data_IF_720441430189
#
_entry.id   IF_720441430189
#
_cell.length_a   1.000
_cell.length_b   1.000
_cell.length_c   1.000
_cell.angle_alpha   90.00
_cell.angle_beta   90.00
_cell.angle_gamma   90.00
#
_symmetry.space_group_name_H-M   'P 1'
#
loop_
_entity.id
_entity.type
_entity.pdbx_description
1 polymer ?
#
# COMPACT_ATOMS: atom_id res chain seq x y z
N UNK A 1 6.92 -6.04 -8.69
CA UNK A 1 6.98 -6.02 -7.31
C UNK A 1 7.60 -4.61 -6.53
N UNK A 2 8.86 -4.81 -6.66
CA UNK A 2 9.53 -3.88 -6.19
C UNK A 2 9.64 -2.19 -6.38
N UNK A 3 9.45 -2.24 -7.74
CA UNK A 3 9.11 -0.73 -7.81
C UNK A 3 7.80 -0.29 -7.51
N UNK A 4 6.59 -1.33 -7.43
CA UNK A 4 5.05 -0.59 -6.85
C UNK A 4 5.49 -0.75 -4.98
N UNK A 5 5.55 -1.85 -4.56
CA UNK A 5 5.89 -2.04 -3.23
C UNK A 5 6.74 -1.48 -2.45
N UNK A 6 7.92 -1.52 -2.82
CA UNK A 6 9.06 -0.85 -2.32
C UNK A 6 9.42 0.47 -2.88
N UNK A 7 9.52 0.65 -3.87
CA UNK A 7 10.17 2.05 -4.12
C UNK A 7 8.78 2.99 -4.38
N UNK A 8 7.73 2.94 -4.97
CA UNK A 8 6.70 3.74 -4.81
C UNK A 8 6.14 3.90 -3.41
N UNK A 9 5.32 2.80 -2.77
CA UNK A 9 5.10 2.75 -1.18
C UNK A 9 5.96 3.68 -0.33
N UNK A 10 7.53 2.72 -0.56
CA UNK A 10 8.44 3.65 0.10
C UNK A 10 8.47 5.68 0.28
N UNK A 11 8.37 6.09 -0.54
CA UNK A 11 8.35 7.34 -1.26
C UNK A 11 7.16 8.10 -0.88
N UNK A 12 5.75 7.29 -0.79
CA UNK A 12 4.44 7.18 -0.75
C UNK A 12 4.34 7.63 1.20
N UNK A 13 5.47 6.79 1.92
CA UNK A 13 5.18 7.46 3.31
C UNK A 13 5.84 8.36 3.82
N UNK A 14 7.11 8.52 3.04
CA UNK A 14 7.74 9.71 3.37
C UNK A 14 7.87 11.02 2.90
N UNK A 15 6.34 11.33 1.91
CA UNK A 15 6.17 12.55 1.35
C UNK A 15 6.01 13.21 2.48
N UNK A 16 5.30 13.06 3.90
CA UNK A 16 5.08 14.66 4.73
C UNK A 16 6.31 14.89 5.30
N UNK A 17 7.49 13.70 5.10
CA UNK A 17 8.46 14.16 5.72
C UNK A 17 10.06 14.90 4.92
N UNK A 18 9.69 14.42 3.66
CA UNK A 18 10.31 14.92 2.23
C UNK A 18 9.75 16.45 2.12
N UNK A 19 8.50 16.76 2.10
CA UNK A 19 7.81 17.90 1.31
C UNK A 19 6.87 18.66 2.91
N UNK A 20 8.24 19.20 4.02
CA UNK A 20 8.06 19.72 5.20
C UNK A 20 7.17 21.73 4.88
N UNK A 21 7.42 22.15 3.93
CA UNK A 21 7.75 23.53 3.78
C UNK A 21 5.68 23.71 2.74
N UNK A 22 5.48 22.29 2.47
CA UNK A 22 3.94 22.42 1.78
C UNK A 22 2.71 22.10 2.64
N UNK A 23 1.74 22.92 2.36
CA UNK A 23 0.72 22.94 3.16
C UNK A 23 0.53 21.66 3.11
N UNK A 24 -0.04 21.45 4.31
CA UNK A 24 -1.07 19.44 4.40
C UNK A 24 -1.56 18.96 3.23
N UNK A 25 -2.67 19.74 2.67
CA UNK A 25 -3.44 19.45 1.64
C UNK A 25 -2.45 19.11 0.36
N UNK A 26 -1.72 19.24 -0.17
CA UNK A 26 -0.58 18.92 -0.86
C UNK A 26 0.29 17.60 -0.42
N UNK A 27 0.29 17.32 0.76
CA UNK A 27 1.22 16.31 1.08
C UNK A 27 0.78 15.32 1.32
N UNK A 28 -1.31 15.20 1.84
CA UNK A 28 -1.97 14.52 1.34
C UNK A 28 -2.11 13.49 -0.22
N UNK A 29 -2.57 14.77 -0.79
CA UNK A 29 -2.86 14.09 -2.33
C UNK A 29 -1.46 13.73 -2.75
N UNK A 30 -0.27 14.49 -2.85
CA UNK A 30 1.08 13.39 -3.12
C UNK A 30 1.25 11.85 -2.18
N UNK A 31 1.07 12.00 -1.46
CA UNK A 31 0.93 10.32 -0.68
C UNK A 31 0.05 9.79 -0.99
N UNK A 32 -1.24 10.22 -1.58
CA UNK A 32 -2.18 9.25 -2.51
C UNK A 32 -2.07 8.87 -3.48
N UNK A 33 -1.62 10.14 -4.51
CA UNK A 33 -1.06 9.54 -5.59
C UNK A 33 0.00 8.67 -5.69
N UNK A 34 0.96 8.73 -5.19
CA UNK A 34 1.84 7.41 -4.98
C UNK A 34 1.67 6.58 -4.72
N UNK A 35 0.30 6.20 -3.87
CA UNK A 35 -0.07 4.73 -3.42
C UNK A 35 -0.94 4.54 -4.58
N UNK A 36 -1.81 5.19 -5.25
CA UNK A 36 -2.91 4.61 -6.52
C UNK A 36 -1.53 4.58 -7.41
N UNK A 37 0.28 5.20 -7.85
CA UNK A 37 0.88 4.53 -8.67
C UNK A 37 1.70 3.29 -8.11
N UNK A 38 1.43 2.61 -6.66
CA UNK A 38 2.09 1.68 -6.13
C UNK A 38 1.19 0.84 -6.43
N UNK A 39 -0.21 0.74 -6.48
CA UNK A 39 -1.29 -0.16 -6.73
C UNK A 39 -1.66 -0.19 -8.16
N UNK A 40 -0.89 0.44 -9.07
CA UNK A 40 -1.18 -0.09 -10.31
C UNK A 40 0.03 -1.06 -11.16
N UNK A 41 0.99 -0.42 -10.44
CA UNK A 41 2.26 -1.40 -10.58
C UNK A 41 2.25 -2.65 -10.09
N UNK A 42 1.83 -2.52 -8.70
CA UNK A 42 1.79 -3.71 -7.79
C UNK A 42 0.38 -4.94 -8.58
N UNK A 43 -0.33 -4.13 -9.11
CA UNK A 43 -1.55 -4.98 -10.08
C UNK A 43 -1.25 -5.35 -11.37
N UNK A 44 -0.19 -4.95 -12.17
CA UNK A 44 0.61 -5.07 -13.17
C UNK A 44 1.01 -6.66 -12.72
N UNK A 45 2.01 -6.39 -11.69
CA UNK A 45 3.07 -7.14 -11.59
C UNK A 45 2.20 -8.89 -11.20
N UNK A 46 1.13 -8.57 -10.61
CA UNK A 46 -0.05 -9.87 -10.04
C UNK A 46 0.02 -10.23 -11.26
N UNK A 47 -0.67 -9.68 -12.19
CA UNK A 47 -1.60 -9.88 -13.35
C UNK A 47 -0.25 -10.91 -13.75
N UNK A 48 1.10 -10.20 -14.16
CA UNK A 48 1.86 -11.03 -15.25
C UNK A 48 2.37 -12.26 -14.94
N UNK A 49 2.40 -12.63 -13.23
CA UNK A 49 2.51 -13.14 -12.45
C UNK A 49 1.77 -14.59 -12.68
N UNK A 50 -0.01 -14.20 -12.47
CA UNK A 50 -1.20 -15.01 -12.74
C UNK A 50 -0.93 -15.67 -14.22
N UNK A 51 -0.55 -14.72 -15.41
CA UNK A 51 -0.14 -15.54 -16.92
C UNK A 51 1.08 -15.99 -16.67
N UNK A 52 1.80 -15.96 -16.74
CA UNK A 52 3.38 -16.44 -16.35
C UNK A 52 2.90 -17.76 -15.56
N UNK A 53 2.06 -18.22 -14.44
CA UNK A 53 1.47 -19.64 -13.69
C UNK A 53 0.55 -20.27 -15.10
N UNK A 54 -0.40 -19.52 -15.45
CA UNK A 54 -1.34 -19.89 -16.53
C UNK A 54 -0.72 -20.18 -17.99
N UNK A 55 0.14 -20.00 -18.40
CA UNK A 55 0.85 -20.46 -19.27
C UNK A 55 1.61 -21.93 -19.22
N UNK A 56 1.54 -22.32 -18.19
CA UNK A 56 2.39 -23.70 -17.51
C UNK A 56 1.54 -25.04 -17.81
N UNK A 57 2.25 -25.77 -17.98
CA UNK A 57 1.22 -27.54 -18.67
C UNK A 57 0.13 -27.72 -17.47
N UNK A 58 0.86 -27.77 -16.22
CA UNK A 58 -0.35 -27.78 -15.29
C UNK A 58 -0.31 -26.94 -14.31
N UNK A 59 -1.28 -25.80 -14.08
CA UNK A 59 -0.79 -24.39 -13.29
C UNK A 59 -1.67 -24.41 -11.58
N UNK A 60 -0.19 -24.45 -11.40
CA UNK A 60 -0.44 -24.22 -9.50
C UNK A 60 -0.24 -22.93 -9.22
N UNK A 61 -1.13 -22.69 -8.33
CA UNK A 61 -1.27 -21.21 -7.63
C UNK A 61 -1.25 -21.40 -6.19
N UNK A 62 -0.69 -20.05 -5.44
CA UNK A 62 -0.45 -19.94 -3.93
C UNK A 62 -0.28 -21.37 -2.88
N UNK A 63 0.40 -21.92 -3.65
CA UNK A 63 1.39 -23.31 -3.42
C UNK A 63 2.51 -22.84 -1.88
N UNK A 64 3.28 -21.46 -2.52
CA UNK A 64 4.59 -21.14 -1.57
C UNK A 64 3.79 -19.75 -0.56
N UNK A 65 5.40 -20.28 0.38
CA UNK A 65 5.34 -19.39 1.95
C UNK A 65 5.22 -17.54 0.88
N UNK A 66 5.95 -17.46 0.23
CA UNK A 66 6.10 -16.12 -1.06
C UNK A 66 4.57 -15.68 -1.24
N UNK A 67 3.60 -16.81 -1.90
CA UNK A 67 2.40 -16.20 -2.37
C UNK A 67 1.37 -16.34 -1.15
N UNK A 68 1.56 -16.91 -0.22
CA UNK A 68 0.73 -16.38 1.19
C UNK A 68 1.07 -15.23 1.37
N UNK A 69 2.43 -14.90 1.92
CA UNK A 69 2.80 -13.60 2.30
C UNK A 69 2.43 -12.14 1.49
N UNK A 70 2.46 -12.88 0.56
CA UNK A 70 2.11 -11.83 -0.83
C UNK A 70 0.62 -11.27 -0.90
N UNK A 71 -0.09 -12.34 -0.92
CA UNK A 71 -1.76 -12.54 -1.05
C UNK A 71 -1.86 -11.35 0.56
N UNK A 72 -1.38 -11.58 1.54
CA UNK A 72 -1.76 -10.78 2.70
C UNK A 72 -1.59 -9.82 2.62
N UNK A 73 -0.24 -8.70 2.01
CA UNK A 73 0.26 -7.97 2.21
C UNK A 73 -0.89 -6.86 1.63
N UNK A 74 -0.55 -7.79 0.03
CA UNK A 74 -1.74 -6.68 -0.90
C UNK A 74 -3.52 -6.59 -0.51
N UNK A 75 -3.79 -7.63 0.58
CA UNK A 75 -5.29 -7.46 0.95
C UNK A 75 -5.02 -6.10 2.00
N UNK A 76 -4.07 -6.25 3.04
CA UNK A 76 -4.07 -5.52 3.95
C UNK A 76 -3.63 -3.93 3.28
N UNK A 77 -2.69 -4.09 2.35
CA UNK A 77 -2.65 -2.66 1.35
C UNK A 77 -3.54 -1.85 0.85
N UNK A 78 -4.56 -3.15 -0.13
CA UNK A 78 -5.67 -1.92 -0.36
C UNK A 78 -7.03 -2.03 0.83
N UNK A 79 -6.91 -2.41 1.96
CA UNK A 79 -7.85 -2.12 2.87
C UNK A 79 -6.89 -0.67 3.84
N UNK A 80 -5.85 -0.76 3.99
CA UNK A 80 -5.24 0.56 4.85
C UNK A 80 -5.44 1.44 3.54
N UNK A 81 -5.23 1.33 2.38
CA UNK A 81 -5.69 2.73 1.41
C UNK A 81 -7.08 2.94 1.17
N UNK A 82 -7.97 2.12 1.30
CA UNK A 82 -9.51 2.57 1.57
C UNK A 82 -9.67 3.34 2.78
N UNK A 83 -9.53 2.51 3.96
CA UNK A 83 -9.26 3.33 4.95
C UNK A 83 -8.88 4.95 5.24
N UNK A 84 -7.39 5.06 4.74
CA UNK A 84 -6.44 6.00 5.00
C UNK A 84 -7.59 7.05 3.83
N UNK A 85 -7.96 6.89 2.73
CA UNK A 85 -8.67 7.62 1.36
C UNK A 85 -9.70 7.97 2.29
N UNK A 86 -10.53 7.31 3.02
CA UNK A 86 -11.99 7.69 3.53
C UNK A 86 -11.98 8.51 4.38
N UNK A 87 -10.80 8.03 5.49
CA UNK A 87 -10.75 8.71 6.84
C UNK A 87 -9.99 10.15 6.57
N UNK A 88 -9.18 10.27 5.72
CA UNK A 88 -7.91 11.01 5.73
C UNK A 88 -7.99 12.23 4.72
N UNK A 89 -8.93 11.85 3.55
CA UNK A 89 -9.52 12.75 2.40
C UNK A 89 -10.96 13.21 1.96
N UNK A 90 -11.51 11.48 2.53
CA UNK A 90 -12.93 12.03 2.40
C UNK A 90 -13.86 13.22 3.04
N UNK A 91 -13.50 12.20 4.74
CA UNK A 91 -14.12 13.29 5.71
C UNK A 91 -13.68 14.61 6.38
N UNK A 92 -12.45 15.11 4.86
CA UNK A 92 -12.67 16.72 5.40
C UNK A 92 -12.77 16.97 5.13
N UNK A 93 -14.79 16.77 4.33
CA UNK A 93 -15.62 17.66 3.93
C UNK A 93 -16.76 18.10 5.12
N UNK A 94 -16.49 16.78 6.12
CA UNK A 94 -17.10 17.10 7.72
C UNK A 94 -15.89 17.31 8.23
N UNK A 95 -15.33 18.26 8.63
CA UNK A 95 -13.84 18.32 8.90
C UNK A 95 -14.08 18.53 10.73
N UNK A 96 -15.09 19.29 10.96
CA UNK A 96 -15.37 19.39 12.55
C UNK A 96 -16.37 18.64 13.26
N UNK A 97 -16.60 17.77 12.24
CA UNK A 97 -17.62 16.32 13.11
C UNK A 97 -16.71 15.23 13.12
N UNK A 98 -15.38 14.98 12.48
CA UNK A 98 -14.39 13.75 12.48
C UNK A 98 -13.04 13.87 12.67
N UNK A 99 -13.09 15.36 13.44
CA UNK A 99 -11.67 15.72 13.91
C UNK A 99 -11.08 14.70 15.02
N UNK A 100 -11.89 13.86 16.13
CA UNK A 100 -11.61 13.32 17.10
C UNK A 100 -11.21 12.13 16.45
N UNK A 101 -12.25 11.14 15.74
CA UNK A 101 -11.90 10.43 15.23
C UNK A 101 -10.76 9.93 14.19
N UNK A 102 -10.51 11.20 13.26
CA UNK A 102 -9.38 10.78 12.55
C UNK A 102 -8.14 11.02 13.21
N UNK A 103 -8.24 11.98 14.25
CA UNK A 103 -6.94 12.19 15.38
C UNK A 103 -6.70 10.33 15.89
N UNK A 104 -7.67 9.84 16.24
CA UNK A 104 -7.67 8.11 17.09
C UNK A 104 -6.92 7.77 16.07
N UNK A 105 -7.29 7.10 14.86
CA UNK A 105 -6.89 6.90 13.74
C UNK A 105 -5.64 6.87 13.11
N UNK A 106 -5.11 7.91 13.62
CA UNK A 106 -3.81 8.38 13.12
C UNK A 106 -2.74 7.19 13.44
N UNK A 107 -2.28 6.95 14.64
CA UNK A 107 -1.27 6.04 15.33
C UNK A 107 -1.80 4.55 14.70
N UNK A 108 -3.00 3.92 14.24
CA UNK A 108 -3.43 2.74 13.85
C UNK A 108 -2.71 2.81 12.42
N UNK A 109 -3.32 4.18 11.71
CA UNK A 109 -2.78 4.10 10.11
C UNK A 109 -0.90 4.14 9.50
N UNK A 110 -0.66 5.09 10.76
CA UNK A 110 0.77 4.75 10.73
C UNK A 110 1.69 3.49 10.91
N UNK A 111 1.08 3.06 11.89
CA UNK A 111 1.67 1.58 12.70
C UNK A 111 1.64 0.44 11.71
N UNK A 112 0.06 0.50 11.19
CA UNK A 112 -0.38 -0.69 10.37
C UNK A 112 0.41 -0.55 8.72
N UNK A 113 0.66 0.84 8.07
CA UNK A 113 1.43 1.53 6.92
C UNK A 113 2.68 0.71 7.64
N UNK A 114 3.76 0.62 8.33
CA UNK A 114 5.00 -0.30 8.81
C UNK A 114 5.08 -1.31 8.67
N UNK A 115 4.20 -1.79 9.71
CA UNK A 115 4.11 -3.88 9.44
C UNK A 115 3.70 -4.07 7.29
N UNK A 116 2.70 -3.23 7.36
CA UNK A 116 2.64 -3.52 5.73
C UNK A 116 3.73 -3.66 4.70
N UNK A 117 4.55 -2.19 4.79
CA UNK A 117 5.98 -1.81 4.32
C UNK A 117 6.78 -3.46 4.43
N UNK A 118 6.92 -3.40 5.60
CA UNK A 118 8.01 -4.82 6.64
C UNK A 118 7.45 -6.03 5.65
N UNK A 119 6.65 -6.73 5.10
CA UNK A 119 5.83 -7.31 5.01
C UNK A 119 5.90 -7.46 3.27
N UNK A 120 5.62 -6.62 2.67
CA UNK A 120 5.79 -6.14 1.48
C UNK A 120 7.39 -5.97 1.10
N UNK A 121 8.43 -6.03 1.96
CA UNK A 121 9.63 -6.61 2.06
C UNK A 121 10.26 -7.83 2.43
N UNK A 122 9.41 -8.17 3.39
CA UNK A 122 9.62 -9.81 3.42
C UNK A 122 9.12 -10.85 2.08
N UNK A 123 7.66 -10.24 1.38
CA UNK A 123 7.21 -11.23 0.10
C UNK A 123 8.17 -10.72 -0.68
N UNK A 124 9.15 -9.58 -1.48
CA UNK A 124 10.38 -9.41 -2.42
C UNK A 124 11.57 -10.59 -1.72
N UNK A 125 11.82 -10.52 -0.71
CA UNK A 125 13.21 -10.99 -0.40
C UNK A 125 12.58 -12.99 -0.94
N UNK A 126 11.44 -13.11 -0.05
CA UNK A 126 11.13 -14.65 -0.13
C UNK A 126 10.76 -15.09 -1.65
N UNK A 127 10.40 -13.91 -2.75
CA UNK A 127 10.65 -14.27 -4.16
C UNK A 127 11.36 -13.94 -4.34
N UNK A 128 12.43 -13.54 -4.18
CA UNK A 128 13.86 -13.99 -4.76
C UNK A 128 14.21 -15.59 -4.94
N UNK A 129 14.17 -16.07 -3.39
CA UNK A 129 14.63 -17.53 -3.48
C UNK A 129 13.74 -19.09 -3.89
#
# INVERSE_FOLDING_TARGET
MTGGFIFLNGHAMLVYRSFTCCKKIYNKLLHTIFFVLSISAITIGIVSAFMAHNSKADPKHFYSLHSWIGLGTMGLFALQFIVGFVSFLVLLCCDKATVTYRQRLVPIHTNFGLIIFSMAAATCVTGLM
#
